data_IF_932182791500
#
_entry.id   IF_932182791500
#
_cell.length_a   1.000
_cell.length_b   1.000
_cell.length_c   1.000
_cell.angle_alpha   90.00
_cell.angle_beta   90.00
_cell.angle_gamma   90.00
#
_symmetry.space_group_name_H-M   'P 1'
#
loop_
_entity.id
_entity.type
_entity.pdbx_description
1 polymer ?
#
# COMPACT_ATOMS: atom_id res chain seq x y z
N UNK A 1 0.33 -26.41 -6.63
CA UNK A 1 -1.50 -26.66 -6.60
C UNK A 1 -1.69 -25.95 -4.90
N UNK A 2 -0.78 -26.37 -3.69
CA UNK A 2 -1.11 -25.80 -2.57
C UNK A 2 -0.50 -24.69 -2.45
N UNK A 3 0.90 -23.97 -3.34
CA UNK A 3 1.46 -22.83 -3.11
C UNK A 3 0.11 -21.38 -3.84
N UNK A 4 -0.24 -22.05 -4.92
CA UNK A 4 -1.44 -21.25 -4.92
C UNK A 4 -2.45 -20.40 -4.25
N UNK A 5 -3.00 -21.87 -3.55
CA UNK A 5 -4.24 -21.68 -2.55
C UNK A 5 -3.66 -20.81 -1.03
N UNK A 6 -2.76 -20.58 -0.82
CA UNK A 6 -1.96 -20.21 0.32
C UNK A 6 -1.83 -18.44 -0.42
N UNK A 7 -1.34 -18.42 -1.33
CA UNK A 7 -1.21 -17.07 -2.22
C UNK A 7 -2.40 -16.77 -2.39
N UNK A 8 -3.58 -17.27 -2.84
CA UNK A 8 -5.14 -16.59 -3.07
C UNK A 8 -5.55 -16.13 -1.55
N UNK A 9 -5.45 -17.07 -0.49
CA UNK A 9 -6.15 -16.77 0.50
C UNK A 9 -5.24 -15.15 1.69
N UNK A 10 -3.83 -15.44 1.06
CA UNK A 10 -3.03 -13.85 2.05
C UNK A 10 -2.97 -12.77 1.13
N UNK A 11 -3.87 -12.93 -0.24
CA UNK A 11 -4.43 -11.35 -1.04
C UNK A 11 -5.52 -11.50 -0.32
N UNK A 12 -6.85 -11.90 -0.15
CA UNK A 12 -8.00 -11.63 0.77
C UNK A 12 -7.19 -11.25 1.75
N UNK A 13 -6.64 -11.54 2.55
CA UNK A 13 -6.57 -10.56 3.63
C UNK A 13 -5.48 -9.47 3.66
N UNK A 14 -4.57 -9.07 2.60
CA UNK A 14 -3.93 -7.52 2.35
C UNK A 14 -5.03 -6.87 1.24
N UNK A 15 -5.89 -7.67 0.99
CA UNK A 15 -7.22 -6.51 0.55
C UNK A 15 -7.69 -5.60 1.70
N UNK A 16 -8.39 -6.58 2.91
CA UNK A 16 -8.99 -6.25 4.14
C UNK A 16 -8.49 -5.42 4.67
N UNK A 17 -6.97 -5.03 4.77
CA UNK A 17 -5.99 -4.45 5.34
C UNK A 17 -6.07 -3.23 4.45
N UNK A 18 -5.83 -2.92 3.53
CA UNK A 18 -5.96 -1.99 2.10
C UNK A 18 -7.07 -1.44 2.71
N UNK A 19 -7.74 -1.56 2.64
CA UNK A 19 -9.08 -1.51 2.95
C UNK A 19 -9.22 -0.43 3.82
N UNK A 20 -8.87 -1.18 5.04
CA UNK A 20 -8.44 -0.31 6.51
C UNK A 20 -7.92 0.44 6.40
N UNK A 21 -6.63 0.55 6.03
CA UNK A 21 -5.39 1.58 5.45
C UNK A 21 -5.96 2.68 4.87
N UNK A 22 -7.38 2.14 4.11
CA UNK A 22 -7.59 3.79 3.14
C UNK A 22 -8.79 4.60 4.52
N UNK A 23 -9.73 3.59 5.16
CA UNK A 23 -10.68 3.86 5.57
C UNK A 23 -10.13 4.76 7.19
N UNK A 24 -9.63 4.41 7.88
CA UNK A 24 -8.70 4.78 9.20
C UNK A 24 -8.39 6.50 8.96
N UNK A 25 -7.59 6.56 8.33
CA UNK A 25 -7.13 8.46 7.86
C UNK A 25 -8.16 8.70 7.33
N UNK A 26 -8.97 8.36 6.30
CA UNK A 26 -10.42 8.95 5.59
C UNK A 26 -11.26 9.67 7.23
N UNK A 27 -11.52 8.81 7.65
CA UNK A 27 -12.41 8.43 9.07
C UNK A 27 -11.93 9.72 10.18
N UNK A 28 -10.42 9.81 10.49
CA UNK A 28 -9.81 10.58 11.46
C UNK A 28 -9.75 11.78 10.93
N UNK A 29 -9.45 11.85 9.64
CA UNK A 29 -9.58 13.32 8.84
C UNK A 29 -11.35 13.98 8.73
N UNK A 30 -12.34 13.34 8.05
CA UNK A 30 -13.31 13.55 7.93
C UNK A 30 -14.49 13.55 9.02
N UNK A 31 -14.05 12.68 9.97
CA UNK A 31 -14.88 12.43 11.66
C UNK A 31 -16.07 11.06 10.77
N UNK A 32 -16.08 10.71 9.67
CA UNK A 32 -16.91 10.09 9.26
C UNK A 32 -16.70 8.47 9.86
N UNK A 33 -17.80 7.56 10.37
CA UNK A 33 -17.58 6.26 10.75
C UNK A 33 -16.71 5.44 10.09
N UNK A 34 -16.00 4.97 10.18
CA UNK A 34 -14.80 3.90 9.86
C UNK A 34 -15.89 2.93 9.07
N UNK A 35 -16.66 2.31 10.07
CA UNK A 35 -17.13 0.78 9.78
C UNK A 35 -17.72 1.25 8.42
N UNK A 36 -18.49 2.74 8.45
CA UNK A 36 -19.15 3.20 7.02
C UNK A 36 -18.15 3.04 5.74
N UNK A 37 -17.31 3.76 6.09
CA UNK A 37 -16.04 3.90 5.26
C UNK A 37 -15.57 2.46 4.67
N UNK A 38 -15.20 1.66 5.63
CA UNK A 38 -14.56 -0.02 5.03
C UNK A 38 -15.60 -0.57 4.18
N UNK A 39 -16.69 -0.67 4.72
CA UNK A 39 -18.00 -0.60 4.10
C UNK A 39 -18.12 -0.54 2.88
N UNK A 40 -18.04 0.59 2.13
CA UNK A 40 -18.67 1.65 1.00
C UNK A 40 -17.47 1.45 0.36
N UNK A 41 -15.85 1.19 0.43
CA UNK A 41 -14.76 1.58 0.19
C UNK A 41 -14.34 0.28 -0.12
N UNK A 42 -14.61 -0.85 0.41
CA UNK A 42 -14.62 -2.18 -0.11
C UNK A 42 -15.33 -2.88 -0.85
N UNK A 43 -16.78 -2.72 -1.24
CA UNK A 43 -17.41 -2.86 -1.93
C UNK A 43 -17.10 -1.58 -3.14
N UNK A 44 -16.87 -0.50 -3.17
CA UNK A 44 -16.34 -0.01 -4.19
C UNK A 44 -15.32 -0.47 -5.08
N UNK A 45 -14.25 -1.04 -4.00
CA UNK A 45 -12.95 -1.43 -5.41
C UNK A 45 -13.48 -3.33 -5.54
N UNK A 46 -14.01 -3.54 -4.40
CA UNK A 46 -14.67 -5.17 -5.19
C UNK A 46 -15.46 -4.43 -6.73
N UNK A 47 -16.45 -3.77 -6.62
CA UNK A 47 -16.91 -3.92 -8.01
C UNK A 47 -15.91 -3.28 -9.36
N UNK A 48 -14.76 -2.73 -8.84
CA UNK A 48 -14.25 -2.28 -9.70
C UNK A 48 -12.95 -2.87 -10.84
N UNK A 49 -12.79 -4.26 -10.04
CA UNK A 49 -12.14 -5.35 -10.28
C UNK A 49 -13.02 -5.97 -11.75
N UNK A 50 -14.63 -5.97 -11.79
CA UNK A 50 -14.84 -6.49 -12.71
C UNK A 50 -14.75 -5.83 -13.81
N UNK A 51 -14.24 -4.59 -14.14
CA UNK A 51 -13.33 -3.85 -15.43
C UNK A 51 -12.65 -4.43 -16.03
N UNK A 52 -11.68 -5.45 -15.13
CA UNK A 52 -10.14 -5.87 -15.31
C UNK A 52 -8.92 -5.18 -16.01
N UNK A 53 -7.97 -5.81 -15.56
CA UNK A 53 -6.86 -5.64 -16.22
C UNK A 53 -6.18 -4.01 -16.32
N UNK A 54 -7.08 -3.95 -17.49
CA UNK A 54 -6.85 -2.76 -18.63
C UNK A 54 -6.90 -1.49 -17.75
N UNK A 55 -8.27 -0.68 -17.02
CA UNK A 55 -8.97 -0.01 -16.25
C UNK A 55 -7.80 0.08 -15.00
N UNK A 56 -6.83 -1.24 -14.70
CA UNK A 56 -6.29 -0.52 -13.50
C UNK A 56 -4.91 -0.30 -13.44
N UNK A 57 -4.04 -0.42 -15.11
CA UNK A 57 -3.30 -0.31 -15.47
C UNK A 57 -3.47 1.41 -15.70
N UNK A 58 -4.19 1.81 -16.23
CA UNK A 58 -3.90 3.71 -16.14
C UNK A 58 -4.55 3.68 -15.29
N UNK A 59 -4.92 3.51 -14.27
CA UNK A 59 -5.17 4.49 -13.09
C UNK A 59 -3.37 3.92 -12.20
N UNK A 60 -3.07 3.01 -12.50
CA UNK A 60 -1.37 2.73 -11.96
C UNK A 60 -0.81 3.94 -12.57
N UNK A 61 -0.97 4.10 -13.86
CA UNK A 61 0.39 5.09 -14.74
C UNK A 61 0.30 6.42 -13.71
N UNK A 62 -1.16 6.20 -13.47
CA UNK A 62 -1.57 8.17 -12.85
C UNK A 62 -0.97 8.22 -11.61
N UNK A 63 -1.22 7.14 -10.77
CA UNK A 63 -1.20 7.28 -8.77
C UNK A 63 0.10 7.03 -8.50
N UNK A 64 1.58 5.99 -9.35
CA UNK A 64 2.56 6.18 -9.07
C UNK A 64 3.44 7.55 -9.24
N UNK A 65 3.13 8.20 -10.44
CA UNK A 65 3.98 9.56 -10.53
C UNK A 65 3.05 10.31 -9.49
N UNK A 66 2.29 10.40 -9.72
CA UNK A 66 1.24 11.51 -8.00
C UNK A 66 1.65 11.17 -6.70
N UNK A 67 1.70 9.62 -6.35
CA UNK A 67 2.74 9.21 -5.16
C UNK A 67 3.74 10.16 -4.80
N UNK A 68 4.68 9.45 -5.88
CA UNK A 68 6.49 10.55 -6.11
C UNK A 68 6.48 11.98 -5.86
N UNK A 69 5.22 12.56 -6.40
CA UNK A 69 5.27 14.10 -6.70
C UNK A 69 4.77 14.68 -5.31
N UNK A 70 3.38 14.11 -5.05
CA UNK A 70 2.96 14.61 -3.63
C UNK A 70 3.93 14.23 -2.32
N UNK A 71 4.44 12.73 -2.51
CA UNK A 71 5.25 12.60 -1.01
C UNK A 71 6.90 13.59 -1.85
N UNK A 72 7.41 13.44 -2.41
CA UNK A 72 8.63 14.66 -2.33
C UNK A 72 8.37 15.91 -2.08
N UNK A 73 6.90 16.66 -2.48
CA UNK A 73 6.72 18.42 -1.42
C UNK A 73 6.38 17.70 -0.45
N UNK A 74 5.85 16.84 0.43
CA UNK A 74 5.52 16.60 1.53
C UNK A 74 6.63 16.51 2.24
N UNK A 75 8.43 15.66 1.90
CA UNK A 75 9.23 15.58 2.11
C UNK A 75 9.81 17.11 2.94
N UNK A 76 9.51 17.77 1.29
CA UNK A 76 10.30 19.06 1.64
C UNK A 76 9.49 20.02 2.21
N UNK A 77 8.36 20.01 2.12
CA UNK A 77 7.83 20.84 3.77
C UNK A 77 7.89 20.26 5.13
N UNK A 78 8.57 18.85 5.67
CA UNK A 78 8.78 18.75 6.64
C UNK A 78 10.16 19.41 6.79
N UNK A 79 10.85 19.30 5.52
CA UNK A 79 12.41 19.35 6.03
C UNK A 79 12.77 21.05 6.37
N UNK A 80 11.65 21.88 5.55
CA UNK A 80 11.81 23.15 5.66
C UNK A 80 10.94 23.51 6.96
N UNK A 81 10.62 23.17 7.54
CA UNK A 81 9.75 23.25 8.41
C UNK A 81 10.42 23.12 9.98
N UNK A 82 11.42 22.21 9.96
CA UNK A 82 12.34 21.72 10.42
C UNK A 82 13.41 23.12 10.58
N UNK A 83 13.43 23.78 9.29
CA UNK A 83 14.84 25.00 9.53
C UNK A 83 15.84 24.68 8.44
N UNK A 84 15.32 23.23 7.58
CA UNK A 84 16.42 22.70 6.40
C UNK A 84 17.21 21.58 6.37
N UNK A 85 17.59 21.56 5.35
CA UNK A 85 18.27 20.24 5.36
C UNK A 85 19.49 20.01 6.50
N UNK A 86 19.96 21.47 7.21
CA UNK A 86 21.21 21.61 7.77
C UNK A 86 21.01 20.81 9.37
N UNK A 87 19.37 21.88 9.68
CA UNK A 87 18.87 21.36 10.90
C UNK A 87 18.39 19.30 10.72
N UNK A 88 17.85 19.25 9.78
CA UNK A 88 17.65 17.47 9.80
C UNK A 88 18.51 16.94 10.07
N UNK A 89 19.98 17.25 9.54
CA UNK A 89 21.66 16.27 9.92
C UNK A 89 21.97 16.53 11.17
N UNK A 90 21.24 18.05 11.90
CA UNK A 90 21.64 17.90 13.65
C UNK A 90 21.07 17.08 14.38
N UNK A 91 19.85 16.59 14.01
CA UNK A 91 19.08 15.19 14.67
C UNK A 91 19.84 14.89 15.42
N UNK A 92 19.71 14.41 16.66
CA UNK A 92 19.99 13.26 17.81
C UNK A 92 19.29 12.47 17.69
N UNK A 93 19.74 11.10 17.24
CA UNK A 93 18.25 10.27 17.54
C UNK A 93 18.49 10.09 19.32
N UNK A 94 17.27 10.03 19.85
CA UNK A 94 17.34 9.43 21.52
C UNK A 94 18.01 7.80 21.51
N UNK A 95 17.83 7.20 20.94
CA UNK A 95 17.99 5.73 20.56
C UNK A 95 18.96 5.22 19.25
N UNK A 96 20.03 5.84 19.20
CA UNK A 96 20.56 5.33 17.68
C UNK A 96 20.97 3.97 17.57
N UNK A 97 20.46 3.28 16.10
CA UNK A 97 19.71 2.42 15.84
C UNK A 97 21.24 1.70 15.25
N UNK A 98 22.14 0.59 15.21
CA UNK A 98 23.34 0.11 14.63
C UNK A 98 23.10 -0.21 13.19
N UNK A 99 23.98 -0.37 12.46
CA UNK A 99 23.87 0.36 10.79
C UNK A 99 23.66 -1.02 10.49
N UNK A 100 24.48 -2.28 11.19
CA UNK A 100 24.17 -4.04 11.33
C UNK A 100 22.69 -4.39 11.47
N UNK A 101 21.87 -3.92 12.51
CA UNK A 101 20.19 -3.78 12.89
C UNK A 101 19.75 -3.49 11.55
N UNK A 102 19.92 -1.57 11.38
CA UNK A 102 19.10 -1.46 10.60
C UNK A 102 19.04 -2.15 8.93
N UNK A 103 20.43 -2.64 8.84
CA UNK A 103 20.35 -2.99 7.27
C UNK A 103 19.33 -4.96 7.45
N UNK A 104 19.72 -5.66 8.34
CA UNK A 104 19.00 -6.25 8.77
C UNK A 104 17.55 -6.39 8.98
N UNK A 105 16.99 -5.09 9.34
CA UNK A 105 15.38 -5.34 9.63
C UNK A 105 15.16 -4.45 7.61
N UNK A 106 16.01 -3.59 7.53
CA UNK A 106 15.52 -3.52 5.67
C UNK A 106 15.58 -4.50 4.99
N UNK A 107 16.37 -5.53 5.10
CA UNK A 107 15.98 -6.90 4.41
C UNK A 107 15.79 -7.95 5.01
N UNK A 108 15.11 -7.83 6.02
CA UNK A 108 14.10 -8.99 6.85
C UNK A 108 12.88 -8.70 5.94
N UNK A 109 12.36 -7.15 6.33
CA UNK A 109 11.15 -6.59 5.76
C UNK A 109 10.49 -7.02 4.33
N UNK A 110 11.84 -7.44 3.44
CA UNK A 110 11.58 -7.40 2.25
C UNK A 110 11.68 -8.40 1.66
N UNK A 111 12.49 -9.35 2.36
CA UNK A 111 13.07 -10.98 1.57
C UNK A 111 11.63 -11.08 1.22
N UNK A 112 10.37 -11.39 1.83
CA UNK A 112 8.58 -11.52 1.23
C UNK A 112 8.70 -10.98 0.42
N UNK A 113 8.67 -9.95 0.60
CA UNK A 113 8.49 -9.00 -1.51
C UNK A 113 8.91 -9.36 -2.72
N UNK A 114 10.16 -10.14 -2.28
CA UNK A 114 10.82 -10.73 -3.18
C UNK A 114 10.39 -12.11 -4.21
N UNK A 115 9.41 -12.39 -3.76
CA UNK A 115 9.05 -13.63 -3.92
C UNK A 115 7.64 -13.17 -4.97
N UNK A 116 6.95 -12.14 -4.94
CA UNK A 116 6.34 -11.96 -5.72
C UNK A 116 6.22 -11.09 -6.39
N UNK A 117 7.72 -10.87 -6.57
CA UNK A 117 7.91 -10.22 -8.27
C UNK A 117 8.22 -11.09 -9.47
N UNK A 118 8.41 -12.02 -9.28
CA UNK A 118 8.58 -13.37 -9.80
C UNK A 118 7.46 -13.72 -10.91
N UNK A 119 5.75 -13.48 -9.95
CA UNK A 119 4.78 -13.64 -10.95
C UNK A 119 4.39 -12.54 -11.76
N UNK A 120 4.51 -11.05 -11.60
CA UNK A 120 4.82 -10.37 -12.31
C UNK A 120 5.95 -10.06 -13.62
N UNK A 121 6.87 -10.57 -13.18
CA UNK A 121 8.20 -10.55 -14.20
C UNK A 121 7.78 -11.64 -14.93
N UNK A 122 6.88 -12.18 -14.80
CA UNK A 122 6.70 -13.84 -16.06
C UNK A 122 5.52 -13.34 -17.17
N UNK A 123 5.05 -11.92 -17.13
CA UNK A 123 4.90 -11.32 -18.24
C UNK A 123 5.52 -10.48 -19.08
N UNK A 124 6.73 -10.27 -18.81
CA UNK A 124 7.33 -9.01 -19.71
C UNK A 124 8.09 -9.77 -20.71
N UNK A 125 8.32 -9.16 -21.53
CA UNK A 125 8.60 -9.92 -23.33
C UNK A 125 10.30 -10.60 -23.00
N UNK A 126 10.98 -9.54 -22.14
CA UNK A 126 12.60 -10.30 -22.34
C UNK A 126 12.83 -10.45 -20.47
N UNK A 127 12.97 -11.48 -20.18
CA UNK A 127 13.83 -11.19 -18.81
C UNK A 127 14.40 -10.76 -17.88
N UNK A 128 15.99 -10.32 -18.80
CA UNK A 128 16.66 -9.62 -18.36
C UNK A 128 15.65 -8.11 -18.34
N UNK A 129 15.32 -7.66 -18.94
CA UNK A 129 14.23 -6.15 -18.59
C UNK A 129 13.64 -6.55 -17.87
N UNK A 130 12.64 -7.26 -17.38
CA UNK A 130 12.04 -7.65 -16.53
C UNK A 130 12.54 -7.69 -15.37
N UNK A 131 13.46 -7.86 -14.99
CA UNK A 131 14.56 -7.70 -14.12
C UNK A 131 14.96 -6.73 -13.45
N UNK A 132 15.40 -5.98 -14.74
CA UNK A 132 16.29 -4.88 -14.26
C UNK A 132 15.08 -3.29 -13.99
N UNK A 133 13.90 -3.39 -14.47
CA UNK A 133 13.20 -2.79 -14.38
C UNK A 133 12.25 -3.14 -12.88
N UNK A 134 12.26 -4.31 -12.32
CA UNK A 134 12.19 -5.12 -11.20
C UNK A 134 13.07 -4.17 -9.68
N UNK A 135 13.97 -4.35 -10.63
CA UNK A 135 15.07 -3.58 -9.52
C UNK A 135 15.15 -2.12 -9.32
N UNK A 136 15.08 -1.65 -10.42
CA UNK A 136 15.03 0.11 -10.48
C UNK A 136 13.26 0.80 -9.31
N UNK A 137 12.38 -0.03 -10.27
CA UNK A 137 10.76 0.24 -9.66
C UNK A 137 10.89 0.09 -7.59
N UNK A 138 11.93 -1.30 -7.50
CA UNK A 138 11.75 -1.70 -6.13
C UNK A 138 13.13 -0.41 -5.22
N UNK A 139 14.14 -0.13 -5.86
CA UNK A 139 14.99 0.92 -5.31
C UNK A 139 14.58 2.01 -5.09
N UNK A 140 13.54 2.72 -6.50
CA UNK A 140 13.10 4.00 -5.70
C UNK A 140 11.71 4.02 -5.08
N UNK A 141 10.94 2.89 -5.00
CA UNK A 141 9.85 3.47 -4.66
C UNK A 141 9.58 3.01 -2.83
N UNK A 142 10.87 2.15 -2.97
CA UNK A 142 11.59 2.06 -1.12
C UNK A 142 12.13 3.04 -0.59
N UNK A 143 13.27 3.37 -1.18
CA UNK A 143 13.98 4.65 -1.27
C UNK A 143 12.92 5.99 -1.24
N UNK A 144 12.09 6.20 -1.32
CA UNK A 144 10.85 7.15 -1.43
C UNK A 144 10.53 7.01 -0.07
N UNK A 145 9.62 5.80 0.07
CA UNK A 145 8.43 5.35 1.29
C UNK A 145 9.80 5.46 2.52
N UNK A 146 11.01 5.02 2.26
CA UNK A 146 11.65 4.90 3.89
C UNK A 146 12.07 6.66 4.01
N UNK A 147 12.42 7.45 3.43
CA UNK A 147 12.76 8.79 3.13
C UNK A 147 11.32 9.38 3.44
N UNK A 148 10.19 9.03 3.80
CA UNK A 148 9.06 9.53 3.89
C UNK A 148 8.80 9.41 5.69
N UNK A 149 9.12 8.37 6.03
CA UNK A 149 8.73 8.02 7.07
C UNK A 149 10.21 8.70 7.83
N UNK A 150 11.30 8.55 7.52
CA UNK A 150 12.23 9.27 8.29
C UNK A 150 11.80 11.05 8.79
N UNK A 151 11.96 11.49 7.43
CA UNK A 151 11.38 13.10 7.33
C UNK A 151 10.17 13.25 8.57
N UNK A 152 9.08 12.46 8.13
CA UNK A 152 7.77 12.35 9.28
C UNK A 152 8.19 11.95 10.58
N UNK A 153 8.84 11.36 10.74
CA UNK A 153 9.35 10.87 12.21
C UNK A 153 10.64 12.19 12.40
N UNK A 154 11.22 12.68 11.74
CA UNK A 154 12.18 13.60 12.42
C UNK A 154 11.52 15.05 12.21
N UNK A 155 10.88 15.83 11.71
CA UNK A 155 9.93 16.50 11.14
C UNK A 155 8.65 16.83 12.63
N UNK A 156 8.36 15.92 12.27
CA UNK A 156 6.53 15.71 13.33
C UNK A 156 6.66 14.89 14.36
N UNK A 157 7.60 13.99 14.68
CA UNK A 157 8.00 12.64 15.38
C UNK A 157 6.28 11.30 15.07
N UNK A 158 6.11 11.69 13.75
CA UNK A 158 5.03 10.94 13.50
C UNK A 158 5.59 9.36 12.61
N UNK A 159 5.39 8.19 12.54
CA UNK A 159 5.66 7.51 11.71
C UNK A 159 5.17 6.95 10.71
N UNK A 160 3.82 7.72 10.18
CA UNK A 160 2.88 7.25 9.65
C UNK A 160 2.25 8.48 8.44
N UNK A 161 2.73 7.93 7.34
CA UNK A 161 2.67 9.24 6.12
C UNK A 161 1.45 10.07 5.71
N UNK A 162 0.17 9.10 6.36
CA UNK A 162 -1.01 9.69 6.56
C UNK A 162 -1.31 10.89 7.75
N UNK A 163 -0.85 10.96 8.93
CA UNK A 163 -0.62 11.75 10.01
C UNK A 163 0.42 12.55 9.44
N UNK A 164 1.00 12.30 9.32
CA UNK A 164 2.09 13.65 8.51
C UNK A 164 2.00 14.27 8.01
N UNK A 165 1.00 13.76 6.59
CA UNK A 165 -0.11 14.48 5.54
C UNK A 165 -1.25 15.21 6.62
N UNK A 166 -1.84 14.81 7.26
CA UNK A 166 -2.61 15.28 7.90
C UNK A 166 -2.26 16.80 8.25
N UNK A 167 -1.22 16.64 9.05
CA UNK A 167 -0.71 17.71 9.94
C UNK A 167 -0.07 18.89 9.28
N UNK A 168 0.49 18.34 7.90
CA UNK A 168 1.08 19.26 6.58
C UNK A 168 -0.09 19.92 6.30
N UNK A 169 -1.72 20.15 6.68
CA UNK A 169 -2.71 20.59 5.79
C UNK A 169 -2.74 19.31 4.14
N UNK A 170 -1.98 18.74 4.09
CA UNK A 170 -2.16 17.70 2.60
C UNK A 170 -3.08 16.87 2.43
N UNK A 171 -4.40 16.65 2.96
CA UNK A 171 -5.37 16.14 3.62
C UNK A 171 -5.80 15.61 2.36
N UNK A 172 -6.61 16.42 1.46
CA UNK A 172 -7.31 16.49 0.45
C UNK A 172 -6.58 15.55 -0.76
N UNK A 173 -5.50 16.31 -1.02
CA UNK A 173 -4.59 15.78 -1.60
C UNK A 173 -4.08 14.03 -1.38
N UNK A 174 -3.74 14.04 -0.13
CA UNK A 174 -3.38 12.43 0.45
C UNK A 174 -4.37 11.29 0.10
N UNK A 175 -5.87 12.01 0.65
CA UNK A 175 -6.80 10.85 0.79
C UNK A 175 -7.41 10.82 -0.96
N UNK A 176 -6.81 11.28 -1.98
CA UNK A 176 -7.16 11.38 -3.35
C UNK A 176 -5.67 10.11 -3.95
N UNK A 177 -4.42 10.84 -3.54
CA UNK A 177 -3.31 9.91 -3.91
C UNK A 177 -3.16 8.50 -3.28
N UNK A 178 -3.33 8.26 -2.08
CA UNK A 178 -2.94 7.46 -1.45
C UNK A 178 -3.66 6.68 -1.42
N UNK A 179 -5.39 6.98 -1.17
CA UNK A 179 -6.53 6.56 -1.82
C UNK A 179 -6.34 5.67 -3.31
N UNK A 180 -6.40 6.08 -4.18
CA UNK A 180 -6.04 5.82 -5.38
C UNK A 180 -5.24 4.80 -5.34
N UNK A 181 -3.90 4.63 -4.62
CA UNK A 181 -3.01 3.90 -4.91
C UNK A 181 -3.33 2.27 -3.84
N UNK A 182 -3.30 2.71 -3.04
CA UNK A 182 -4.20 1.69 -2.37
C UNK A 182 -5.69 1.02 -2.64
N UNK A 183 -6.42 1.57 -3.80
CA UNK A 183 -7.51 1.34 -4.67
C UNK A 183 -7.10 0.43 -5.63
N UNK A 184 -5.75 0.77 -6.50
CA UNK A 184 -5.18 -0.46 -7.71
C UNK A 184 -4.42 -1.20 -6.71
N UNK A 185 -3.91 -1.35 -5.74
CA UNK A 185 -3.19 -2.43 -5.37
C UNK A 185 -3.94 -3.35 -4.56
N UNK A 186 -5.35 -2.78 -4.13
CA UNK A 186 -5.96 -3.82 -3.68
C UNK A 186 -7.04 -4.99 -4.53
N UNK A 187 -6.62 -3.77 -6.02
CA UNK A 187 -7.40 -4.51 -7.23
C UNK A 187 -6.62 -5.28 -7.94
N UNK A 188 -5.50 -5.28 -7.58
CA UNK A 188 -4.23 -6.29 -8.14
C UNK A 188 -4.48 -7.43 -7.01
N UNK A 189 -4.72 -7.28 -5.96
CA UNK A 189 -4.51 -8.62 -4.79
C UNK A 189 -6.05 -8.93 -4.95
N UNK A 190 -7.54 -8.68 -5.40
CA UNK A 190 -8.52 -9.49 -5.96
C UNK A 190 -8.62 -10.11 -7.16
N UNK A 191 -7.88 -9.24 -8.14
CA UNK A 191 -7.52 -10.38 -9.50
C UNK A 191 -6.75 -11.28 -9.41
N UNK A 192 -5.38 -11.12 -8.32
CA UNK A 192 -4.88 -12.04 -8.64
C UNK A 192 -4.75 -13.22 -7.36
N UNK A 193 -5.91 -13.04 -6.25
CA UNK A 193 -6.78 -14.23 -5.72
C UNK A 193 -7.36 -14.98 -6.67
N UNK A 194 -8.70 -14.11 -7.35
CA UNK A 194 -9.78 -14.45 -8.05
C UNK A 194 -8.83 -15.48 -9.06
N UNK A 195 -7.92 -15.25 -9.71
CA UNK A 195 -6.74 -16.29 -10.72
C UNK A 195 -6.65 -17.65 -10.11
N UNK A 196 -6.24 -17.09 -8.66
CA UNK A 196 -5.58 -18.22 -7.59
C UNK A 196 -6.65 -19.24 -7.42
N UNK A 197 -7.63 -19.02 -7.24
CA UNK A 197 -8.69 -19.75 -6.83
C UNK A 197 -9.66 -20.25 -8.19
N UNK A 198 -9.45 -19.46 -9.35
CA UNK A 198 -9.96 -20.11 -10.69
C UNK A 198 -9.30 -21.22 -11.25
N UNK A 199 -7.97 -21.42 -10.81
CA UNK A 199 -7.48 -22.30 -11.39
C UNK A 199 -7.29 -23.71 -10.98
N UNK A 200 -8.04 -23.78 -9.43
CA UNK A 200 -8.80 -24.77 -8.91
C UNK A 200 -9.88 -25.20 -8.54
N UNK A 201 -10.99 -23.94 -8.50
CA UNK A 201 -12.00 -24.50 -8.94
C UNK A 201 -12.75 -24.20 -10.16
N UNK A 202 -12.29 -23.89 -11.21
CA UNK A 202 -12.78 -24.13 -12.63
C UNK A 202 -14.22 -22.88 -13.35
N UNK A 203 -13.86 -22.28 -11.81
CA UNK A 203 -14.95 -20.81 -11.84
C UNK A 203 -14.17 -19.90 -12.61
N UNK A 204 -15.23 -18.97 -12.96
CA UNK A 204 -14.89 -17.30 -13.40
C UNK A 204 -13.63 -16.93 -12.59
N UNK A 205 -12.47 -16.08 -12.95
CA UNK A 205 -11.72 -15.69 -11.98
C UNK A 205 -12.61 -14.08 -11.64
N UNK A 206 -13.19 -13.78 -12.31
CA UNK A 206 -14.49 -12.51 -11.92
C UNK A 206 -15.00 -12.72 -10.99
N UNK A 207 -16.21 -13.99 -11.03
CA UNK A 207 -16.78 -14.16 -10.12
C UNK A 207 -16.25 -14.35 -8.87
N UNK A 208 -14.93 -14.99 -8.68
CA UNK A 208 -14.22 -15.30 -7.38
C UNK A 208 -13.59 -14.14 -6.67
N UNK A 209 -12.92 -13.02 -7.52
CA UNK A 209 -12.62 -12.01 -7.15
C UNK A 209 -13.81 -11.43 -6.34
N UNK A 210 -14.92 -11.25 -6.99
CA UNK A 210 -15.75 -10.41 -6.59
C UNK A 210 -16.05 -10.92 -4.75
N UNK A 211 -16.45 -12.79 -4.92
CA UNK A 211 -16.78 -13.07 -3.72
C UNK A 211 -15.74 -13.58 -2.74
N UNK A 212 -14.20 -13.16 -3.39
CA UNK A 212 -13.29 -12.64 -2.37
C UNK A 212 -13.38 -11.38 -1.73
N UNK A 213 -13.50 -10.11 -2.42
CA UNK A 213 -13.71 -8.70 -1.96
C UNK A 213 -14.92 -8.42 -0.75
N UNK A 214 -15.95 -9.33 -1.39
CA UNK A 214 -17.00 -9.54 0.19
C UNK A 214 -16.30 -10.27 1.10
N UNK A 215 -16.04 -11.27 0.98
CA UNK A 215 -15.02 -11.91 2.47
C UNK A 215 -14.16 -11.34 3.00
N UNK A 216 -13.46 -10.37 2.12
CA UNK A 216 -12.43 -9.85 2.53
C UNK A 216 -12.76 -8.30 3.37
N UNK A 217 -13.76 -8.08 3.13
CA UNK A 217 -14.11 -6.65 3.48
C UNK A 217 -15.30 -6.91 4.78
N UNK A 218 -15.52 -7.89 4.80
CA UNK A 218 -16.42 -8.57 5.81
C UNK A 218 -15.34 -8.84 6.90
N UNK A 219 -13.96 -9.47 6.71
CA UNK A 219 -12.92 -10.05 7.34
C UNK A 219 -12.60 -8.84 7.99
N UNK A 220 -12.20 -7.47 7.04
CA UNK A 220 -11.85 -5.94 7.83
C UNK A 220 -13.00 -5.46 8.61
N UNK A 221 -14.06 -5.16 8.30
CA UNK A 221 -14.80 -5.19 9.25
C UNK A 221 -14.94 -5.78 10.54
N UNK A 222 -14.79 -7.09 10.67
CA UNK A 222 -14.56 -7.90 12.07
C UNK A 222 -13.23 -7.48 12.94
N UNK A 223 -12.38 -7.49 12.04
CA UNK A 223 -10.61 -7.01 12.53
C UNK A 223 -10.97 -5.63 13.14
N UNK A 224 -11.31 -4.87 12.34
CA UNK A 224 -11.41 -3.51 13.30
C UNK A 224 -12.05 -3.25 14.54
N UNK A 225 -13.38 -4.32 14.15
CA UNK A 225 -14.06 -4.14 15.51
C UNK A 225 -13.54 -4.89 16.64
N UNK A 226 -13.14 -5.95 16.59
CA UNK A 226 -12.14 -6.85 17.29
C UNK A 226 -10.84 -6.40 17.66
N UNK A 227 -10.14 -5.69 16.79
CA UNK A 227 -8.50 -4.75 17.21
C UNK A 227 -8.44 -3.84 17.67
N UNK A 228 -9.81 -2.55 17.46
CA UNK A 228 -10.23 -1.49 18.01
C UNK A 228 -10.85 -1.49 19.57
N UNK A 229 -11.16 -2.16 19.62
CA UNK A 229 -12.06 -2.18 20.97
C UNK A 229 -11.51 -2.97 22.00
N UNK A 230 -10.19 -3.46 22.26
CA UNK A 230 -9.20 -3.46 23.28
C UNK A 230 -8.22 -2.23 23.21
#
# INVERSE_FOLDING_TARGET
MAAFTATGGTQVGWFGVGVAMFAIPVGKATGLDINLLIAVSGLLMTVTVFFGISALTVLSVIAVPAIACLGGYSVWLAVNGMGGLDALKAVVPAQPLDFNVALALVVGSFISAGTLTADFVRFGRNAKLAVLVAMVAFFLGNSLMFIFGAAGAAALGMADISDVMIAQGLLLPAIVVLGLNIWTTNDNALYASGLGFANITGMSSKTLSVINGIIGTVCALWLYNNLSAG
#
